data_IF_439275782883
#
_entry.id   IF_439275782883
#
_cell.length_a   1.000
_cell.length_b   1.000
_cell.length_c   1.000
_cell.angle_alpha   90.00
_cell.angle_beta   90.00
_cell.angle_gamma   90.00
#
_symmetry.space_group_name_H-M   'P 1'
#
loop_
_entity.id
_entity.type
_entity.pdbx_description
1 polymer ?
#
# COMPACT_ATOMS: atom_id res chain seq x y z
N UNK A 1 -3.49 -19.07 14.63
CA UNK A 1 -4.20 -19.55 13.20
C UNK A 1 -3.63 -18.49 12.30
N UNK A 2 -2.97 -19.05 11.11
CA UNK A 2 -2.45 -18.18 10.03
C UNK A 2 -4.32 -18.27 8.89
N UNK A 3 -4.84 -17.37 8.52
CA UNK A 3 -5.38 -16.57 8.34
C UNK A 3 -5.14 -15.91 6.94
N UNK A 4 -4.06 -16.10 6.44
CA UNK A 4 -3.09 -15.14 5.34
C UNK A 4 -4.24 -15.70 3.78
N UNK A 5 -4.53 -16.71 3.19
CA UNK A 5 -5.44 -17.20 2.52
C UNK A 5 -7.06 -16.07 2.94
N UNK A 6 -7.12 -16.49 3.85
CA UNK A 6 -8.66 -15.97 4.33
C UNK A 6 -8.65 -14.53 3.86
N UNK A 7 -7.75 -13.57 4.32
CA UNK A 7 -7.65 -12.36 4.11
C UNK A 7 -7.08 -11.62 2.88
N UNK A 8 -6.82 -12.70 2.08
CA UNK A 8 -6.52 -12.30 0.27
C UNK A 8 -7.91 -12.44 -0.03
N UNK A 9 -9.05 -12.76 0.44
CA UNK A 9 -10.38 -13.43 -0.64
C UNK A 9 -10.78 -11.61 -1.18
N UNK A 10 -11.51 -12.09 -1.91
CA UNK A 10 -12.57 -10.76 -2.24
C UNK A 10 -13.00 -10.51 -1.35
N UNK A 11 -13.90 -11.16 -0.21
CA UNK A 11 -14.99 -11.00 0.47
C UNK A 11 -14.54 -10.10 1.35
N UNK A 12 -13.17 -10.11 2.34
CA UNK A 12 -12.53 -9.38 2.73
C UNK A 12 -11.84 -7.98 1.95
N UNK A 13 -11.50 -7.98 0.90
CA UNK A 13 -10.97 -7.04 -0.07
C UNK A 13 -12.34 -5.88 0.17
N UNK A 14 -13.48 -6.56 -0.30
CA UNK A 14 -14.50 -5.55 -0.68
C UNK A 14 -14.76 -4.67 0.45
N UNK A 15 -14.64 -5.23 1.95
CA UNK A 15 -14.93 -4.77 3.10
C UNK A 15 -13.78 -4.08 4.32
N UNK A 16 -12.93 -4.37 3.64
CA UNK A 16 -10.89 -3.99 4.52
C UNK A 16 -11.35 -2.23 4.34
N UNK A 17 -12.16 -2.11 3.28
CA UNK A 17 -11.99 -0.43 3.01
C UNK A 17 -13.09 0.46 4.60
N UNK A 18 -14.24 -0.17 4.28
CA UNK A 18 -15.14 0.26 5.26
C UNK A 18 -14.98 0.44 6.46
N UNK A 19 -14.15 -1.04 6.87
CA UNK A 19 -13.94 -0.90 8.17
C UNK A 19 -12.45 -0.08 8.70
N UNK A 20 -11.79 0.14 7.72
CA UNK A 20 -10.58 1.41 7.72
C UNK A 20 -11.19 2.74 8.23
N UNK A 21 -12.48 2.87 7.89
CA UNK A 21 -13.14 4.38 8.07
C UNK A 21 -13.39 4.27 9.47
N UNK A 22 -13.26 3.51 9.92
CA UNK A 22 -14.21 3.39 11.40
C UNK A 22 -12.69 3.97 12.58
N UNK A 23 -12.82 5.23 12.98
CA UNK A 23 -11.55 6.23 13.88
C UNK A 23 -11.62 5.31 14.96
N UNK A 24 -12.14 4.24 15.41
CA UNK A 24 -11.56 3.68 16.65
C UNK A 24 -10.45 2.39 16.03
N UNK A 25 -10.84 1.25 15.21
CA UNK A 25 -10.16 0.86 14.80
C UNK A 25 -8.88 1.37 13.94
N UNK A 26 -9.03 2.46 13.53
CA UNK A 26 -7.96 3.24 12.71
C UNK A 26 -6.38 3.85 14.18
N UNK A 27 -7.50 4.14 15.30
CA UNK A 27 -6.32 4.71 16.39
C UNK A 27 -5.96 3.46 16.88
N UNK A 28 -6.32 2.41 16.93
CA UNK A 28 -5.58 0.96 17.55
C UNK A 28 -4.93 0.46 16.78
N UNK A 29 -5.55 0.60 15.43
CA UNK A 29 -4.11 -0.41 14.10
C UNK A 29 -2.81 0.66 14.17
N UNK A 30 -2.63 1.80 14.11
CA UNK A 30 -2.09 3.30 13.95
C UNK A 30 -1.05 2.56 15.53
N UNK A 31 -1.25 2.57 16.78
CA UNK A 31 -0.75 2.53 17.85
C UNK A 31 0.24 1.15 17.91
N UNK A 32 -0.23 0.09 17.01
CA UNK A 32 -0.05 -1.12 16.56
C UNK A 32 1.37 -1.10 16.41
N UNK A 33 1.15 -0.55 15.03
CA UNK A 33 2.22 -0.32 14.07
C UNK A 33 3.32 0.88 14.50
N UNK A 34 3.14 1.31 15.02
CA UNK A 34 3.81 2.50 15.68
C UNK A 34 4.84 1.63 16.86
N UNK A 35 4.00 1.00 17.68
CA UNK A 35 4.67 0.09 18.41
C UNK A 35 5.63 -0.97 17.77
N UNK A 36 5.76 -1.80 17.03
CA UNK A 36 6.18 -2.46 16.23
C UNK A 36 7.31 -2.00 15.43
N UNK A 37 7.01 -0.50 15.15
CA UNK A 37 8.60 0.18 14.93
C UNK A 37 9.55 1.05 15.08
N UNK A 38 8.93 0.47 16.63
CA UNK A 38 9.56 0.98 17.61
C UNK A 38 11.37 0.73 17.97
N UNK A 39 11.61 -0.15 17.60
CA UNK A 39 12.87 -1.03 17.23
C UNK A 39 13.89 -0.39 16.22
N UNK A 40 13.05 0.07 15.64
CA UNK A 40 13.68 0.14 14.21
C UNK A 40 13.57 -1.22 13.22
N UNK A 41 14.52 -0.92 12.25
CA UNK A 41 14.69 -1.77 11.60
C UNK A 41 13.26 -2.66 10.60
N UNK A 42 12.58 -1.49 10.54
CA UNK A 42 11.33 -2.10 9.77
C UNK A 42 10.85 -1.84 8.09
N UNK A 43 10.56 -2.22 7.43
CA UNK A 43 9.61 -1.60 6.18
C UNK A 43 8.16 -2.26 6.65
N UNK A 44 7.21 -1.45 6.33
CA UNK A 44 5.72 -0.86 6.18
C UNK A 44 5.34 -0.31 4.70
N UNK A 45 4.19 -1.33 4.85
CA UNK A 45 3.37 -0.47 3.29
C UNK A 45 2.25 -0.53 3.90
N UNK A 46 1.31 0.60 3.33
CA UNK A 46 -0.27 0.61 3.47
C UNK A 46 -0.39 2.43 2.95
N UNK A 47 -1.76 2.84 3.17
CA UNK A 47 -1.68 3.87 2.81
C UNK A 47 -1.12 5.07 3.58
N UNK A 48 -1.26 5.47 4.61
CA UNK A 48 -0.78 6.47 5.64
C UNK A 48 0.33 5.96 6.54
N UNK A 49 1.23 5.33 5.97
CA UNK A 49 2.46 4.75 6.71
C UNK A 49 3.23 6.34 6.60
N UNK A 50 3.46 6.91 5.96
CA UNK A 50 4.39 7.65 5.64
C UNK A 50 4.22 8.93 6.84
N UNK A 51 2.82 9.27 6.38
CA UNK A 51 2.11 10.46 6.92
C UNK A 51 1.85 10.18 8.07
N UNK A 52 1.18 9.38 8.84
CA UNK A 52 0.28 9.33 10.14
C UNK A 52 0.85 8.32 10.90
N UNK A 53 0.73 7.15 10.32
CA UNK A 53 1.77 5.85 11.23
C UNK A 53 3.19 5.98 11.84
N UNK A 54 4.26 6.49 10.48
CA UNK A 54 5.50 6.76 11.10
C UNK A 54 6.02 7.87 10.16
N UNK A 55 5.82 9.18 10.59
CA UNK A 55 6.09 10.50 9.85
C UNK A 55 7.67 10.87 10.04
N UNK A 56 8.02 10.01 10.96
CA UNK A 56 9.98 10.34 11.31
C UNK A 56 10.31 9.17 10.38
N UNK A 57 9.76 8.35 9.47
CA UNK A 57 10.61 7.39 9.33
C UNK A 57 11.87 7.57 8.40
N UNK A 58 13.15 7.35 8.41
CA UNK A 58 14.42 8.05 7.39
C UNK A 58 13.83 7.78 6.22
N UNK A 59 13.35 7.17 5.52
CA UNK A 59 13.00 6.57 4.01
C UNK A 59 11.58 6.73 3.83
N UNK A 60 11.20 7.25 3.14
CA UNK A 60 9.58 7.27 2.43
C UNK A 60 8.99 7.38 1.29
N UNK A 61 8.64 6.19 0.43
CA UNK A 61 8.40 5.96 -0.63
C UNK A 61 6.99 6.35 -1.00
N UNK A 62 6.22 7.58 -1.99
CA UNK A 62 4.91 6.95 -2.42
C UNK A 62 5.33 6.07 -3.69
N UNK A 63 4.49 5.17 -3.99
CA UNK A 63 4.09 4.24 -4.95
C UNK A 63 3.06 4.34 -6.00
N UNK A 64 3.56 5.01 -6.88
CA UNK A 64 1.92 5.06 -8.11
C UNK A 64 2.23 4.02 -8.91
N UNK A 65 1.28 4.01 -9.70
CA UNK A 65 0.96 3.45 -11.13
C UNK A 65 -0.68 3.72 -11.57
N UNK A 66 -0.33 3.70 -13.39
CA UNK A 66 -1.65 4.24 -13.78
C UNK A 66 -2.93 2.93 -13.38
N UNK A 67 -3.95 3.27 -13.11
CA UNK A 67 -5.10 2.40 -13.01
C UNK A 67 -5.20 1.87 -13.70
N UNK A 68 -5.00 1.80 -14.65
CA UNK A 68 -4.96 0.54 -15.62
C UNK A 68 -3.89 -0.52 -15.87
N UNK A 69 -2.81 -0.27 -15.45
CA UNK A 69 -1.64 -1.08 -15.39
C UNK A 69 -2.06 -1.79 -14.19
N UNK A 70 -2.72 -1.34 -12.91
CA UNK A 70 -3.02 -1.59 -11.47
C UNK A 70 -4.15 -2.72 -11.99
N UNK A 71 -5.07 -2.15 -12.21
CA UNK A 71 -6.00 -3.43 -13.16
C UNK A 71 -5.59 -4.42 -13.79
N UNK A 72 -4.64 -4.07 -14.48
CA UNK A 72 -4.44 -5.46 -15.56
C UNK A 72 -3.07 -6.27 -14.89
N UNK A 73 -2.32 -5.94 -13.60
CA UNK A 73 -1.72 -6.50 -13.07
C UNK A 73 -2.91 -7.45 -12.00
N UNK A 74 -3.75 -7.01 -11.59
CA UNK A 74 -4.54 -7.76 -10.35
C UNK A 74 -5.47 -8.46 -11.68
N UNK A 75 -6.00 -8.04 -12.39
CA UNK A 75 -6.61 -9.15 -13.24
C UNK A 75 -6.13 -10.39 -13.32
N UNK A 76 -4.36 -10.35 -13.96
CA UNK A 76 -3.87 -11.56 -14.37
C UNK A 76 -3.49 -12.40 -12.87
N UNK A 77 -3.20 -11.53 -11.90
CA UNK A 77 -3.20 -12.68 -10.64
C UNK A 77 -4.27 -13.37 -10.05
N UNK A 78 -5.48 -12.74 -10.66
CA UNK A 78 -6.98 -12.98 -10.06
C UNK A 78 -6.72 -14.62 -11.16
N UNK A 79 -6.99 -14.09 -12.21
CA UNK A 79 -6.83 -15.47 -13.33
C UNK A 79 -5.77 -16.37 -13.00
N UNK A 80 -4.51 -16.12 -12.66
CA UNK A 80 -4.03 -17.29 -12.54
C UNK A 80 -4.36 -17.71 -10.66
N UNK A 81 -5.22 -17.55 -10.23
CA UNK A 81 -5.65 -18.08 -9.21
C UNK A 81 -7.04 -18.49 -9.40
N UNK A 82 -7.73 -18.85 -10.57
CA UNK A 82 -8.35 -19.35 -11.20
C UNK A 82 -9.95 -18.89 -11.23
N UNK A 83 -9.93 -17.24 -10.72
CA UNK A 83 -10.88 -16.33 -10.68
C UNK A 83 -11.41 -16.14 -12.05
N UNK A 84 -12.70 -16.35 -12.23
CA UNK A 84 -12.92 -15.80 -13.60
C UNK A 84 -13.54 -14.35 -12.96
N UNK A 85 -13.02 -13.10 -13.70
CA UNK A 85 -13.36 -11.84 -13.46
C UNK A 85 -13.38 -11.37 -14.72
N UNK A 86 -14.05 -9.98 -14.99
CA UNK A 86 -13.82 -9.44 -16.44
C UNK A 86 -12.79 -7.96 -15.66
N UNK A 87 -11.79 -7.84 -16.48
CA UNK A 87 -11.37 -6.59 -16.81
C UNK A 87 -11.81 -5.33 -16.19
N UNK A 88 -13.21 -4.98 -16.86
CA UNK A 88 -13.99 -3.40 -16.51
C UNK A 88 -14.46 -3.72 -14.63
N UNK A 89 -14.44 -4.93 -14.59
CA UNK A 89 -14.85 -4.73 -12.99
C UNK A 89 -13.55 -4.88 -12.10
N UNK A 90 -12.68 -5.39 -12.82
CA UNK A 90 -11.28 -5.06 -11.79
C UNK A 90 -11.10 -3.60 -11.94
N UNK A 91 -10.65 -3.10 -13.09
CA UNK A 91 -10.45 -1.33 -13.60
C UNK A 91 -11.61 -0.90 -12.23
N UNK A 92 -12.95 -0.76 -12.72
CA UNK A 92 -13.93 0.08 -11.59
C UNK A 92 -13.63 -0.12 -10.11
N UNK A 93 -13.40 -1.33 -9.81
CA UNK A 93 -12.75 -1.91 -7.91
C UNK A 93 -11.76 -1.03 -7.89
N UNK A 94 -10.30 -1.02 -8.57
CA UNK A 94 -9.10 -0.19 -8.35
C UNK A 94 -9.60 1.16 -8.39
N UNK A 95 -10.44 1.99 -9.46
CA UNK A 95 -10.73 3.50 -9.23
C UNK A 95 -11.46 3.98 -7.96
N UNK A 96 -13.09 2.62 -7.21
CA UNK A 96 -13.52 2.98 -6.71
C UNK A 96 -12.22 2.66 -5.15
N UNK A 97 -12.06 1.99 -5.30
CA UNK A 97 -10.92 1.95 -4.23
C UNK A 97 -10.20 3.54 -4.15
N UNK A 98 -9.19 3.64 -4.92
CA UNK A 98 -8.56 4.99 -4.97
C UNK A 98 -9.21 5.69 -4.43
N UNK A 99 -10.50 6.27 -4.75
CA UNK A 99 -11.45 6.83 -4.63
C UNK A 99 -11.97 7.29 -2.81
N UNK A 100 -11.99 5.50 -2.63
CA UNK A 100 -12.74 5.67 -1.11
C UNK A 100 -10.87 6.12 -0.20
N UNK A 101 -9.86 5.70 -0.78
CA UNK A 101 -8.81 5.53 0.33
C UNK A 101 -8.10 7.32 0.24
N UNK A 102 -8.58 7.81 -0.65
CA UNK A 102 -8.07 9.60 -1.21
C UNK A 102 -9.05 10.37 -0.08
N UNK A 103 -10.52 10.08 -0.57
CA UNK A 103 -11.52 10.69 0.15
C UNK A 103 -11.78 10.65 1.73
N UNK A 104 -11.46 9.25 2.58
CA UNK A 104 -11.64 9.08 3.58
C UNK A 104 -11.09 10.45 4.88
N UNK A 105 -12.19 10.77 5.93
CA UNK A 105 -11.77 11.41 6.68
C UNK A 105 -10.60 11.22 7.37
N UNK A 106 -10.50 10.14 7.77
CA UNK A 106 -9.42 9.81 8.69
C UNK A 106 -8.44 8.99 7.88
N UNK A 107 -7.05 9.75 8.31
CA UNK A 107 -5.69 8.98 7.41
C UNK A 107 -5.96 8.82 6.16
N UNK A 108 -6.46 9.44 4.91
CA UNK A 108 -6.40 9.21 3.50
C UNK A 108 -5.11 8.94 2.80
N UNK A 109 -5.18 8.30 1.89
CA UNK A 109 -4.12 8.18 0.51
C UNK A 109 -3.46 9.45 0.55
N UNK A 110 -2.57 10.32 1.35
CA UNK A 110 -1.70 11.00 0.49
C UNK A 110 0.12 10.64 0.28
N UNK A 111 0.67 11.82 -0.13
CA UNK A 111 1.89 11.98 -0.34
C UNK A 111 2.42 12.81 0.88
N UNK A 112 3.65 11.79 1.54
CA UNK A 112 4.41 12.78 2.37
C UNK A 112 5.15 13.95 1.50
N UNK A 113 5.26 15.27 2.55
CA UNK A 113 6.14 16.09 1.76
C UNK A 113 7.27 15.95 1.36
N UNK A 114 8.45 14.35 2.00
CA UNK A 114 9.22 14.34 1.95
C UNK A 114 9.52 12.87 1.79
N UNK A 115 8.65 12.38 0.91
CA UNK A 115 8.44 10.91 0.25
C UNK A 115 9.14 11.08 -0.95
N UNK A 116 9.67 10.24 -1.77
CA UNK A 116 10.16 9.89 -2.74
C UNK A 116 8.95 9.12 -3.69
N UNK A 117 8.80 10.15 -4.81
CA UNK A 117 7.59 9.16 -5.92
C UNK A 117 8.58 8.64 -6.92
N UNK A 118 7.55 7.12 -6.78
CA UNK A 118 8.09 6.15 -7.81
C UNK A 118 6.93 5.18 -8.23
N UNK A 119 7.17 5.55 -9.55
CA UNK A 119 5.81 5.34 -10.14
C UNK A 119 5.96 4.40 -11.11
N UNK A 120 5.42 3.00 -10.41
CA UNK A 120 6.33 2.06 -11.25
C UNK A 120 5.52 1.45 -12.25
N UNK A 121 4.39 2.49 -13.27
CA UNK A 121 3.61 2.01 -14.42
C UNK A 121 4.65 1.26 -15.58
N UNK A 122 5.61 1.29 -15.68
CA UNK A 122 6.18 0.88 -16.75
C UNK A 122 7.70 -0.70 -16.55
N UNK A 123 7.44 -0.04 -15.33
CA UNK A 123 9.21 -1.34 -13.97
C UNK A 123 7.98 -2.63 -14.24
N UNK A 124 9.41 -3.36 -14.51
CA UNK A 124 9.48 -4.62 -14.10
C UNK A 124 9.29 -5.10 -12.38
N UNK A 125 8.41 -5.74 -11.84
CA UNK A 125 9.14 -6.40 -10.44
C UNK A 125 10.77 -6.17 -10.39
N UNK A 126 11.25 -6.55 -10.59
CA UNK A 126 13.33 -6.96 -10.26
C UNK A 126 13.78 -5.39 -10.69
N UNK A 127 13.22 -4.75 -11.51
CA UNK A 127 13.54 -3.08 -11.79
C UNK A 127 13.51 -2.24 -10.62
N UNK A 128 11.99 -2.27 -9.92
CA UNK A 128 11.30 -1.93 -9.23
C UNK A 128 11.93 -2.06 -8.03
N UNK A 129 12.15 -3.57 -7.45
CA UNK A 129 13.05 -3.78 -5.86
C UNK A 129 14.36 -3.04 -6.33
N UNK A 130 15.07 -3.39 -7.28
CA UNK A 130 16.77 -3.07 -7.64
C UNK A 130 16.39 -1.28 -7.29
N UNK A 131 15.65 -0.94 -8.13
CA UNK A 131 15.67 0.89 -7.47
C UNK A 131 15.14 1.18 -6.30
N UNK A 132 14.39 0.64 -5.54
CA UNK A 132 14.22 0.89 -4.32
C UNK A 132 15.15 0.48 -3.03
N UNK A 133 15.75 -0.83 -3.38
CA UNK A 133 16.75 -1.52 -2.63
C UNK A 133 18.11 -0.37 -2.42
N UNK A 134 18.42 0.44 -3.67
CA UNK A 134 19.51 1.43 -4.02
C UNK A 134 18.99 2.53 -3.43
N UNK A 135 17.78 2.93 -3.50
CA UNK A 135 17.08 4.02 -2.53
C UNK A 135 17.69 3.82 -1.12
N UNK A 136 17.07 2.77 -0.82
CA UNK A 136 17.80 2.15 0.90
C UNK A 136 18.64 2.25 1.34
N UNK A 137 19.70 1.61 0.64
CA UNK A 137 21.00 1.92 0.61
C UNK A 137 21.75 3.07 0.69
N UNK A 138 21.43 3.92 0.08
CA UNK A 138 22.39 5.59 -0.30
C UNK A 138 21.49 6.37 1.03
N UNK A 139 19.82 6.10 1.30
CA UNK A 139 19.59 6.19 2.33
C UNK A 139 20.51 6.28 4.23
N UNK A 140 20.63 4.99 4.25
CA UNK A 140 21.51 4.43 5.24
C UNK A 140 23.14 5.09 5.29
N UNK A 141 23.70 4.97 3.68
CA UNK A 141 24.82 5.96 3.89
C UNK A 141 24.87 6.65 4.51
N UNK A 142 23.80 7.87 3.87
CA UNK A 142 24.02 9.44 4.50
C UNK A 142 23.64 9.39 5.72
N UNK A 143 23.02 8.25 6.59
CA UNK A 143 22.66 8.75 7.83
C UNK A 143 23.52 8.16 8.70
N UNK A 144 24.93 7.73 8.40
CA UNK A 144 25.76 6.55 9.15
C UNK A 144 26.95 7.47 9.61
#
# INVERSE_FOLDING_TARGET
INVEKEIRSMEVASKVSLVARVSEVRTKLVAIQQRMAEAGGVVMDGRDIGTVVLPQAELKVFMTADPETRAYRRLKEMKANGKDVSYDDVLENVLERDRIDSERAVAPLRQAEDAVVVDNSDLTVEEQFNFLVTLARTRMEDDA
#
